data_IF_110671200492
#
_entry.id   IF_110671200492
#
_cell.length_a   1.000
_cell.length_b   1.000
_cell.length_c   1.000
_cell.angle_alpha   90.00
_cell.angle_beta   90.00
_cell.angle_gamma   90.00
#
_symmetry.space_group_name_H-M   'P 1'
#
loop_
_entity.id
_entity.type
_entity.pdbx_description
1 polymer ?
#
# COMPACT_ATOMS: atom_id res chain seq x y z
N UNK A 1 -20.28 -4.33 -31.60
CA UNK A 1 -18.96 -4.62 -31.73
C UNK A 1 -17.93 -3.32 -30.77
N UNK A 2 -18.46 -1.97 -30.65
CA UNK A 2 -18.44 -1.04 -29.80
C UNK A 2 -18.05 -1.52 -28.00
N UNK A 3 -19.05 -1.93 -27.86
CA UNK A 3 -19.15 -1.84 -26.39
C UNK A 3 -18.62 -3.30 -26.16
N UNK A 4 -18.19 -4.38 -26.51
CA UNK A 4 -17.33 -5.42 -26.44
C UNK A 4 -15.80 -5.18 -26.20
N UNK A 5 -15.53 -4.17 -26.91
CA UNK A 5 -14.45 -3.79 -26.90
C UNK A 5 -14.03 -2.83 -25.69
N UNK A 6 -14.59 -2.34 -25.86
CA UNK A 6 -15.26 -0.98 -23.81
C UNK A 6 -14.92 -1.71 -22.90
N UNK A 7 -15.73 -3.27 -22.72
CA UNK A 7 -15.74 -3.88 -21.85
C UNK A 7 -14.36 -4.55 -21.83
N UNK A 8 -13.89 -4.70 -22.72
CA UNK A 8 -12.65 -5.71 -22.45
C UNK A 8 -11.36 -4.73 -22.01
N UNK A 9 -10.96 -3.57 -22.43
CA UNK A 9 -10.35 -2.17 -21.92
C UNK A 9 -10.83 -2.10 -20.62
N UNK A 10 -11.97 -1.92 -20.21
CA UNK A 10 -12.12 -1.85 -18.71
C UNK A 10 -11.56 -3.08 -17.84
N UNK A 11 -11.72 -4.17 -18.05
CA UNK A 11 -11.29 -5.36 -17.63
C UNK A 11 -9.88 -5.75 -17.43
N UNK A 12 -8.92 -5.07 -19.02
CA UNK A 12 -7.38 -4.88 -18.64
C UNK A 12 -7.24 -3.82 -17.83
N UNK A 13 -8.05 -2.62 -17.96
CA UNK A 13 -7.25 -1.79 -16.80
C UNK A 13 -7.96 -1.75 -15.53
N UNK A 14 -8.53 -2.63 -15.00
CA UNK A 14 -8.49 -3.33 -13.87
C UNK A 14 -7.90 -4.60 -13.50
N UNK A 15 -7.41 -5.05 -14.13
CA UNK A 15 -6.38 -6.31 -14.05
C UNK A 15 -4.89 -5.89 -13.74
N UNK A 16 -4.70 -4.57 -14.32
CA UNK A 16 -3.41 -3.89 -14.57
C UNK A 16 -3.46 -3.07 -13.05
N UNK A 17 -4.38 -2.14 -12.77
CA UNK A 17 -4.36 -1.63 -11.15
C UNK A 17 -4.45 -2.80 -10.41
N UNK A 18 -5.08 -3.90 -10.37
CA UNK A 18 -5.08 -4.60 -9.50
C UNK A 18 -3.24 -5.49 -9.19
N UNK A 19 -2.55 -5.48 -10.10
CA UNK A 19 -1.24 -6.00 -10.18
C UNK A 19 -0.57 -4.89 -9.69
N UNK A 20 -0.40 -3.62 -9.74
CA UNK A 20 0.05 -2.46 -9.48
C UNK A 20 -0.10 -2.53 -8.19
N UNK A 21 -1.58 -2.31 -7.87
CA UNK A 21 -1.67 -2.22 -6.04
C UNK A 21 -1.23 -3.28 -5.28
N UNK A 22 -1.02 -4.82 -6.20
CA UNK A 22 0.02 -6.04 -5.21
C UNK A 22 1.33 -5.64 -5.66
N UNK A 23 1.92 -5.18 -6.34
CA UNK A 23 3.46 -4.57 -6.55
C UNK A 23 4.14 -3.55 -5.56
N UNK A 24 2.58 -2.79 -5.07
CA UNK A 24 2.97 -1.84 -3.62
C UNK A 24 2.86 -1.90 -2.88
N UNK A 25 1.86 -3.54 -2.41
CA UNK A 25 2.22 -4.01 -1.00
C UNK A 25 3.61 -4.73 -0.72
N UNK A 26 4.10 -5.29 -2.05
CA UNK A 26 5.31 -6.08 -2.02
C UNK A 26 6.44 -5.12 -1.91
N UNK A 27 6.42 -3.83 -2.12
CA UNK A 27 7.35 -2.55 -2.03
C UNK A 27 7.18 -2.72 -0.79
N UNK A 28 5.75 -2.25 -0.06
CA UNK A 28 5.72 -2.48 1.71
C UNK A 28 6.67 -3.30 1.99
N UNK A 29 6.43 -4.65 1.78
CA UNK A 29 6.95 -5.44 2.74
C UNK A 29 8.77 -5.32 2.68
N UNK A 30 8.97 -4.65 1.09
CA UNK A 30 10.46 -4.72 0.88
C UNK A 30 11.06 -3.50 1.26
N UNK A 31 10.71 -2.82 2.09
CA UNK A 31 11.04 -1.44 2.96
C UNK A 31 11.79 -2.12 4.00
N UNK A 32 11.36 -3.27 4.97
CA UNK A 32 12.11 -3.43 6.00
C UNK A 32 13.77 -4.60 5.61
N UNK A 33 13.68 -4.70 4.55
CA UNK A 33 14.93 -5.18 4.15
C UNK A 33 15.99 -4.16 3.37
N UNK A 34 15.46 -3.04 2.57
CA UNK A 34 15.96 -2.01 1.64
C UNK A 34 15.82 -0.55 2.36
N UNK A 35 15.68 -0.66 3.42
CA UNK A 35 16.19 0.63 4.57
C UNK A 35 14.76 1.60 4.13
N UNK A 36 13.41 1.34 3.94
CA UNK A 36 12.54 2.03 3.06
C UNK A 36 12.82 2.83 2.13
N UNK A 37 13.57 2.35 1.14
CA UNK A 37 13.73 3.27 -0.07
C UNK A 37 12.62 2.28 -0.90
N UNK A 38 11.62 1.30 -0.78
CA UNK A 38 10.56 0.56 -1.70
C UNK A 38 9.43 1.20 -1.46
N UNK A 39 9.58 2.24 0.48
CA UNK A 39 8.17 2.46 0.60
C UNK A 39 7.79 3.75 -0.82
N UNK A 40 8.78 4.45 -0.92
CA UNK A 40 9.06 5.90 -1.62
C UNK A 40 8.61 5.14 -3.11
N UNK A 41 9.52 4.54 -3.23
CA UNK A 41 8.84 4.10 -5.03
C UNK A 41 7.28 3.34 -4.68
N UNK A 42 6.64 2.54 -3.82
CA UNK A 42 5.16 2.14 -3.85
C UNK A 42 4.28 3.28 -3.52
N UNK A 43 4.41 4.48 -2.82
CA UNK A 43 3.38 5.96 -2.49
C UNK A 43 3.79 6.59 -4.05
N UNK A 44 4.64 6.81 -4.53
CA UNK A 44 4.73 7.23 -5.97
C UNK A 44 4.22 6.23 -6.81
N UNK A 45 4.18 5.42 -7.00
CA UNK A 45 3.00 4.21 -7.96
C UNK A 45 1.90 4.97 -7.46
N UNK A 46 0.96 4.95 -5.93
CA UNK A 46 -0.35 4.84 -5.64
C UNK A 46 -0.43 6.29 -5.99
N UNK A 47 0.50 7.38 -5.78
CA UNK A 47 -0.61 8.70 -6.11
C UNK A 47 -0.42 8.92 -7.85
N UNK A 48 0.67 8.40 -8.64
CA UNK A 48 0.30 8.66 -9.83
C UNK A 48 -0.77 7.40 -10.36
N UNK A 49 -0.86 6.70 -9.74
CA UNK A 49 -2.50 5.88 -10.59
C UNK A 49 -3.54 5.59 -9.66
N UNK A 50 -3.44 7.11 -8.75
CA UNK A 50 -4.85 6.57 -7.67
C UNK A 50 -6.18 7.45 -8.87
N UNK A 51 -5.40 8.38 -9.22
CA UNK A 51 -6.73 8.79 -10.31
C UNK A 51 -7.45 7.58 -10.86
N UNK A 52 -6.67 6.62 -11.81
CA UNK A 52 -6.84 5.54 -12.71
C UNK A 52 -7.63 4.66 -11.97
N UNK A 53 -7.87 4.65 -10.62
CA UNK A 53 -8.23 3.61 -9.75
C UNK A 53 -9.89 4.42 -9.28
N UNK A 54 -10.14 5.44 -9.21
CA UNK A 54 -11.73 6.31 -8.92
C UNK A 54 -12.60 5.53 -9.20
N UNK A 55 -13.83 5.49 -8.16
CA UNK A 55 -14.73 4.11 -8.77
C UNK A 55 -14.74 3.05 -9.40
N UNK A 56 -13.50 2.48 -8.64
CA UNK A 56 -13.39 0.92 -8.77
C UNK A 56 -12.87 0.58 -7.11
N UNK A 57 -13.44 -0.73 -6.89
CA UNK A 57 -13.58 -0.73 -5.60
C UNK A 57 -11.72 -1.15 -5.01
N UNK A 58 -11.23 -0.76 -6.18
CA UNK A 58 -8.95 -0.56 -6.40
C UNK A 58 -9.15 0.38 -5.38
N UNK A 59 -9.99 1.87 -5.42
CA UNK A 59 -9.66 2.87 -4.99
C UNK A 59 -9.05 2.70 -3.96
N UNK A 60 -9.95 1.99 -2.94
CA UNK A 60 -9.72 1.51 -1.44
C UNK A 60 -8.24 1.15 -1.25
N UNK A 61 -7.92 0.37 -1.87
CA UNK A 61 -6.60 -0.09 -1.54
C UNK A 61 -5.23 0.56 -1.72
N UNK A 62 -5.65 1.79 -2.70
CA UNK A 62 -4.78 2.69 -2.90
C UNK A 62 -4.38 3.84 -1.92
N UNK A 63 -5.88 4.19 -1.81
CA UNK A 63 -5.79 4.97 -0.29
C UNK A 63 -5.41 3.99 0.91
N UNK A 64 -5.65 2.97 1.33
CA UNK A 64 -5.29 2.37 2.02
C UNK A 64 -3.54 2.24 2.27
N UNK A 65 -3.18 1.90 1.24
CA UNK A 65 -1.61 2.01 0.94
C UNK A 65 -0.97 2.95 1.05
N UNK A 66 -1.38 4.45 0.47
CA UNK A 66 -0.98 5.78 1.08
C UNK A 66 -1.24 6.11 2.12
N UNK A 67 -2.14 5.65 3.13
CA UNK A 67 -1.98 5.88 4.33
C UNK A 67 -0.98 4.83 5.18
N UNK A 68 -0.87 3.80 5.02
CA UNK A 68 0.24 2.96 5.94
C UNK A 68 1.73 3.11 5.25
N UNK A 69 1.68 4.11 3.67
CA UNK A 69 3.37 4.72 3.68
C UNK A 69 3.49 6.04 4.83
N UNK A 70 2.45 6.77 4.92
CA UNK A 70 3.18 8.23 5.42
C UNK A 70 3.01 7.65 6.77
N UNK A 71 2.38 7.11 7.68
CA UNK A 71 2.22 6.05 9.42
C UNK A 71 3.23 5.67 9.48
N UNK A 72 3.51 4.54 8.65
CA UNK A 72 4.77 4.00 8.62
C UNK A 72 6.20 4.96 8.17
N UNK A 73 6.35 5.63 7.84
CA UNK A 73 7.25 7.00 7.64
C UNK A 73 7.49 7.43 8.90
N UNK A 74 6.42 8.05 9.01
CA UNK A 74 6.36 9.06 10.65
C UNK A 74 7.13 8.24 11.87
N UNK A 75 6.74 6.51 11.60
CA UNK A 75 7.16 5.57 12.90
C UNK A 75 8.66 5.42 12.68
N UNK A 76 9.12 4.94 11.56
CA UNK A 76 10.59 5.22 10.78
C UNK A 76 11.21 6.40 11.07
N UNK A 77 10.74 7.15 10.91
CA UNK A 77 11.54 8.44 11.33
C UNK A 77 11.55 8.99 12.89
N UNK A 78 10.39 8.77 13.63
CA UNK A 78 10.72 8.59 14.76
C UNK A 78 11.54 7.86 15.35
N UNK A 79 11.22 6.38 14.98
CA UNK A 79 12.40 5.79 15.67
C UNK A 79 13.83 5.99 15.52
N UNK A 80 13.94 6.56 14.15
CA UNK A 80 15.81 6.69 13.94
C UNK A 80 16.21 8.19 14.59
N UNK A 81 15.15 8.91 15.00
CA UNK A 81 15.59 10.18 15.94
C UNK A 81 15.59 9.90 17.54
N UNK A 82 14.71 8.82 17.58
CA UNK A 82 15.33 7.84 18.96
C UNK A 82 15.75 6.59 18.81
N UNK A 83 17.02 6.72 17.92
CA UNK A 83 17.33 5.64 18.28
C UNK A 83 19.04 5.52 19.22
N UNK A 84 18.55 6.48 19.87
CA UNK A 84 19.85 6.24 21.09
C UNK A 84 19.62 5.92 22.49
N UNK A 85 18.40 5.86 21.98
CA UNK A 85 17.30 5.36 23.60
C UNK A 85 16.52 4.32 23.44
N UNK A 86 16.40 3.06 24.10
CA UNK A 86 15.53 1.96 24.12
C UNK A 86 14.37 1.84 23.59
N UNK A 87 13.72 3.04 23.83
CA UNK A 87 12.64 3.88 23.38
C UNK A 87 12.46 3.42 21.70
N UNK A 88 13.82 4.29 20.94
CA UNK A 88 14.01 3.96 19.32
C UNK A 88 13.40 2.57 18.94
N UNK A 89 13.54 1.90 19.81
CA UNK A 89 13.94 0.28 19.06
C UNK A 89 12.32 -0.47 19.49
N UNK A 90 11.47 -0.03 20.44
CA UNK A 90 9.88 -0.11 20.50
C UNK A 90 9.09 0.42 19.95
N UNK A 91 9.25 1.85 19.43
CA UNK A 91 8.74 2.57 18.20
C UNK A 91 8.93 1.74 17.03
N UNK A 92 10.18 1.55 16.95
CA UNK A 92 10.39 0.76 15.57
C UNK A 92 9.65 -0.87 15.46
N UNK A 93 9.49 -1.29 16.44
CA UNK A 93 9.11 -2.70 16.54
C UNK A 93 7.37 -2.53 16.56
N UNK A 94 6.79 -1.86 16.96
CA UNK A 94 5.47 -1.26 17.00
C UNK A 94 5.19 -0.85 15.68
N UNK A 95 5.90 -0.16 14.63
CA UNK A 95 6.19 0.42 13.96
C UNK A 95 5.47 -1.00 12.36
N UNK A 96 6.99 -1.73 12.67
CA UNK A 96 6.91 -3.15 12.08
C UNK A 96 5.93 -3.55 12.29
N UNK A 97 5.27 -4.06 13.17
CA UNK A 97 4.15 -5.01 13.61
C UNK A 97 2.98 -4.60 12.97
N UNK A 98 2.84 -3.18 13.47
CA UNK A 98 1.52 -2.46 12.72
C UNK A 98 1.82 -2.54 11.13
N UNK A 99 2.30 -2.42 10.12
CA UNK A 99 2.89 -2.39 8.93
C UNK A 99 2.47 -3.57 8.21
N UNK A 100 3.34 -4.83 8.94
CA UNK A 100 2.89 -5.89 8.75
C UNK A 100 1.11 -6.49 8.78
N UNK A 101 0.32 -6.45 9.63
CA UNK A 101 -0.82 -6.07 9.86
C UNK A 101 -1.53 -5.58 9.12
N UNK A 102 -1.24 -4.34 9.04
CA UNK A 102 -1.64 -3.57 7.51
C UNK A 102 -1.91 -4.03 6.24
N UNK A 103 -0.30 -4.60 5.91
CA UNK A 103 0.02 -5.38 4.57
C UNK A 103 -1.17 -6.92 4.60
N UNK A 104 -0.79 -7.38 5.86
CA UNK A 104 -1.77 -8.70 5.67
C UNK A 104 -3.08 -8.31 4.79
N UNK A 105 -3.96 -7.49 6.16
CA UNK A 105 -5.22 -7.13 5.89
C UNK A 105 -5.52 -6.60 4.16
N UNK A 106 -4.35 -5.74 3.65
CA UNK A 106 -4.36 -5.24 2.33
C UNK A 106 -4.58 -6.54 1.37
N UNK A 107 -3.12 -7.25 1.76
CA UNK A 107 -3.30 -8.18 0.67
C UNK A 107 -4.37 -9.18 0.64
N UNK A 108 -4.97 -9.59 1.66
CA UNK A 108 -6.41 -10.74 1.92
C UNK A 108 -7.54 -10.08 0.88
N UNK A 109 -7.48 -8.90 1.35
CA UNK A 109 -8.90 -8.19 0.60
C UNK A 109 -8.38 -8.05 -1.05
N UNK A 110 -7.05 -7.69 -1.20
CA UNK A 110 -7.11 -7.59 -2.59
C UNK A 110 -7.31 -9.23 -3.46
N UNK A 111 -6.43 -10.06 -3.03
CA UNK A 111 -6.98 -11.30 -3.34
C UNK A 111 -8.49 -12.04 -3.72
N UNK A 112 -9.24 -11.90 -2.54
CA UNK A 112 -10.63 -11.98 -2.74
C UNK A 112 -11.19 -10.79 -3.66
N UNK A 113 -10.60 -10.01 -3.68
CA UNK A 113 -11.36 -8.82 -4.84
C UNK A 113 -12.62 -7.67 -4.16
N UNK A 114 -12.09 -7.98 -3.19
CA UNK A 114 -12.88 -7.07 -1.99
C UNK A 114 -12.34 -5.86 -1.51
N UNK A 115 -13.07 -4.29 -1.59
CA UNK A 115 -12.59 -3.12 -1.22
C UNK A 115 -12.63 -3.08 0.17
N UNK A 116 -11.42 -2.51 0.68
CA UNK A 116 -11.16 -2.26 1.93
C UNK A 116 -12.41 -1.02 2.86
N UNK A 117 -13.24 -1.70 3.44
CA UNK A 117 -13.98 -1.22 4.48
C UNK A 117 -13.19 -0.19 5.33
N UNK A 118 -12.52 -1.37 6.06
CA UNK A 118 -11.95 -0.98 7.11
C UNK A 118 -11.13 0.33 7.13
N UNK A 119 -11.52 1.61 7.83
CA UNK A 119 -10.18 2.66 7.37
C UNK A 119 -9.44 2.83 8.71
N UNK A 120 -9.66 2.39 9.66
CA UNK A 120 -9.20 2.53 10.97
C UNK A 120 -7.30 2.39 11.12
#
# INVERSE_FOLDING_TARGET
MNNIILGQLQADQIHTLKRLAATVYLCQILTFMLAGLPLLLGVAINFYKRNASKGTWLESHFNWQIKTTWIALAGFALAGISITTQFGLIVLLVTIVWMVYRIAVGWYALTDGKPITNFM
#
